data_IF_353682754581
#
_entry.id   IF_353682754581
#
_cell.length_a   1.000
_cell.length_b   1.000
_cell.length_c   1.000
_cell.angle_alpha   90.00
_cell.angle_beta   90.00
_cell.angle_gamma   90.00
#
_symmetry.space_group_name_H-M   'P 1'
#
loop_
_entity.id
_entity.type
_entity.pdbx_description
1 polymer ?
#
# COMPACT_ATOMS: atom_id res chain seq x y z
N UNK A 1 -18.25 28.97 1.49
CA UNK A 1 -17.16 28.25 1.61
C UNK A 1 -17.43 26.94 2.15
N UNK A 2 -17.60 25.72 2.12
CA UNK A 2 -17.75 24.49 3.01
C UNK A 2 -16.81 24.05 3.59
N UNK A 3 -16.70 22.84 4.23
CA UNK A 3 -15.59 22.04 4.54
C UNK A 3 -16.28 20.93 5.18
N UNK A 4 -15.67 19.42 4.23
CA UNK A 4 -16.14 17.84 4.58
C UNK A 4 -14.81 17.20 5.34
N UNK A 5 -15.32 16.86 6.51
CA UNK A 5 -14.66 15.99 7.39
C UNK A 5 -15.17 14.12 7.10
N UNK A 6 -14.56 13.34 6.50
CA UNK A 6 -14.67 11.90 6.52
C UNK A 6 -13.61 11.48 7.75
N UNK A 7 -14.37 10.42 8.65
CA UNK A 7 -13.85 9.78 9.29
C UNK A 7 -13.75 8.43 9.76
N UNK A 8 -13.02 7.71 9.55
CA UNK A 8 -13.73 5.84 8.99
C UNK A 8 -12.71 5.10 9.70
N UNK A 9 -12.39 3.61 9.32
CA UNK A 9 -11.22 2.63 9.56
C UNK A 9 -10.95 2.00 8.43
N UNK A 10 -11.61 2.24 7.46
CA UNK A 10 -11.21 1.48 5.97
C UNK A 10 -11.13 2.33 4.84
N UNK A 11 -10.25 2.16 3.32
CA UNK A 11 -9.90 2.26 2.74
C UNK A 11 -10.84 3.14 1.55
N UNK A 12 -12.44 2.74 2.06
CA UNK A 12 -13.57 3.09 1.14
C UNK A 12 -14.28 4.04 2.20
N UNK A 13 -13.95 5.54 2.29
CA UNK A 13 -14.70 6.14 2.96
C UNK A 13 -16.08 6.94 2.25
N UNK A 14 -17.23 6.85 3.10
CA UNK A 14 -18.49 7.33 2.61
C UNK A 14 -19.18 7.79 3.77
N UNK A 15 -19.68 9.13 3.37
CA UNK A 15 -20.68 9.86 4.12
C UNK A 15 -21.75 10.00 3.83
N UNK A 16 -23.29 9.82 3.93
CA UNK A 16 -24.22 10.64 3.22
C UNK A 16 -24.64 12.22 4.20
N UNK A 17 -25.46 13.05 3.46
CA UNK A 17 -25.13 14.85 3.94
C UNK A 17 -26.77 14.65 3.55
N UNK A 18 -27.39 14.86 4.73
CA UNK A 18 -29.21 15.29 4.42
C UNK A 18 -29.62 16.59 5.51
N UNK A 19 -30.28 17.24 5.31
CA UNK A 19 -30.66 17.38 4.06
C UNK A 19 -28.96 17.70 2.64
N UNK A 20 -29.57 17.44 1.38
CA UNK A 20 -28.31 17.36 0.37
C UNK A 20 -27.91 18.90 0.30
N UNK A 21 -26.47 18.66 0.13
CA UNK A 21 -25.55 20.19 0.37
C UNK A 21 -25.77 20.60 -1.32
N UNK A 22 -26.75 22.03 -1.14
CA UNK A 22 -26.78 22.92 -2.59
C UNK A 22 -24.89 23.74 -2.57
N UNK A 23 -24.57 23.64 -3.87
CA UNK A 23 -23.55 24.32 -4.47
C UNK A 23 -23.86 24.87 -6.05
N UNK A 24 -22.65 25.83 -5.93
CA UNK A 24 -22.88 26.34 -7.35
C UNK A 24 -22.37 25.94 -8.58
N UNK A 25 -22.99 25.92 -9.71
CA UNK A 25 -22.08 25.17 -10.67
C UNK A 25 -20.69 25.22 -10.84
N UNK A 26 -20.27 26.56 -10.62
CA UNK A 26 -18.84 26.88 -10.90
C UNK A 26 -17.95 26.39 -9.26
N UNK A 27 -18.66 25.84 -8.77
CA UNK A 27 -18.18 25.76 -7.09
C UNK A 27 -16.82 24.29 -7.68
N UNK A 28 -16.03 24.47 -6.81
CA UNK A 28 -14.68 23.47 -7.23
C UNK A 28 -14.48 22.81 -5.61
N UNK A 29 -13.28 21.61 -5.70
CA UNK A 29 -12.85 21.11 -4.56
C UNK A 29 -11.95 20.84 -4.55
N UNK A 30 -11.07 20.40 -3.62
CA UNK A 30 -9.79 19.96 -3.24
C UNK A 30 -10.02 19.40 -2.19
N UNK A 31 -8.14 18.45 -1.96
CA UNK A 31 -8.19 17.79 -0.58
C UNK A 31 -7.49 19.31 0.20
N UNK A 32 -7.77 18.78 1.48
CA UNK A 32 -7.23 20.00 2.62
C UNK A 32 -6.21 19.00 3.10
N UNK A 33 -6.08 17.68 3.88
CA UNK A 33 -5.35 17.11 4.33
C UNK A 33 -5.58 15.24 4.49
N UNK A 34 -5.35 14.54 4.11
CA UNK A 34 -5.27 13.17 4.74
C UNK A 34 -4.28 12.89 6.13
N UNK A 35 -5.22 12.28 6.89
CA UNK A 35 -4.20 11.62 8.21
C UNK A 35 -4.59 9.95 8.14
N UNK A 36 -3.47 9.64 8.54
CA UNK A 36 -3.94 8.12 8.82
C UNK A 36 -3.07 7.63 9.42
N UNK A 37 -2.56 6.48 9.82
CA UNK A 37 -1.20 5.42 10.26
C UNK A 37 -0.91 4.55 8.80
N UNK A 38 0.75 4.55 9.23
CA UNK A 38 1.34 3.89 8.36
C UNK A 38 1.65 2.72 8.52
N UNK A 39 0.21 2.25 8.03
CA UNK A 39 0.15 0.36 8.77
C UNK A 39 0.39 -0.05 7.60
N UNK A 40 0.73 0.28 6.26
CA UNK A 40 0.44 -0.94 4.85
C UNK A 40 1.37 -2.03 5.25
N UNK A 41 0.55 -3.41 5.38
CA UNK A 41 1.47 -4.29 5.00
C UNK A 41 2.11 -4.83 3.57
N UNK A 42 3.33 -5.00 4.13
CA UNK A 42 4.34 -5.67 3.54
C UNK A 42 4.16 -7.30 2.81
N UNK A 43 3.99 -7.94 3.67
CA UNK A 43 3.25 -9.35 4.23
C UNK A 43 1.83 -9.64 4.20
N UNK A 44 1.52 -10.17 3.39
CA UNK A 44 -0.18 -10.42 3.69
C UNK A 44 -0.88 -11.66 2.98
N UNK A 45 -1.75 -12.19 3.33
CA UNK A 45 -2.32 -13.71 2.49
C UNK A 45 -2.26 -13.22 0.85
N UNK A 46 -1.47 -14.09 0.52
CA UNK A 46 -1.03 -13.84 -1.29
C UNK A 46 0.48 -13.94 -1.18
N UNK A 47 1.26 -13.15 -0.40
CA UNK A 47 2.56 -13.68 -0.34
C UNK A 47 3.14 -13.73 1.06
N UNK A 48 3.17 -14.62 1.55
CA UNK A 48 3.38 -14.87 3.31
C UNK A 48 3.92 -16.30 3.21
N UNK A 49 4.17 -16.83 2.17
CA UNK A 49 4.66 -18.48 2.23
C UNK A 49 6.23 -18.21 2.48
N UNK A 50 6.91 -19.29 2.87
CA UNK A 50 8.41 -19.90 2.33
C UNK A 50 8.24 -21.42 2.84
N UNK A 51 8.34 -22.13 2.21
CA UNK A 51 8.67 -23.97 2.46
C UNK A 51 9.98 -23.69 2.69
N UNK A 52 10.42 -25.04 3.42
CA UNK A 52 11.30 -25.68 3.98
C UNK A 52 11.56 -27.52 3.57
N UNK A 53 12.42 -27.74 2.56
CA UNK A 53 12.80 -29.28 2.90
C UNK A 53 14.17 -29.74 3.77
N UNK A 54 13.37 -30.94 4.32
CA UNK A 54 14.01 -31.73 5.39
C UNK A 54 14.70 -32.79 4.21
N UNK A 55 15.76 -33.38 4.89
CA UNK A 55 17.00 -34.35 4.51
C UNK A 55 16.21 -35.12 3.52
N UNK A 56 14.95 -35.77 3.90
CA UNK A 56 14.43 -36.73 2.89
C UNK A 56 13.25 -36.20 2.09
N UNK A 57 13.53 -35.13 1.84
CA UNK A 57 12.43 -34.36 0.56
C UNK A 57 11.47 -33.73 1.12
N UNK A 58 10.78 -33.84 2.27
CA UNK A 58 9.60 -33.29 2.56
C UNK A 58 9.42 -32.09 3.20
N UNK A 59 8.61 -31.63 1.93
CA UNK A 59 8.00 -29.87 2.51
C UNK A 59 7.70 -29.31 3.92
N UNK A 60 7.77 -28.40 4.21
CA UNK A 60 7.52 -27.63 5.57
C UNK A 60 7.20 -25.84 5.40
N UNK A 61 5.89 -25.90 5.44
CA UNK A 61 5.50 -24.53 5.03
C UNK A 61 5.72 -23.26 5.92
N UNK A 62 6.07 -22.23 6.31
CA UNK A 62 5.97 -21.16 6.86
C UNK A 62 5.22 -20.21 6.54
N UNK A 63 4.08 -20.01 7.54
CA UNK A 63 3.27 -18.87 7.23
C UNK A 63 4.00 -17.49 7.79
N UNK A 64 4.42 -16.89 7.12
CA UNK A 64 4.64 -15.41 8.03
C UNK A 64 3.65 -14.59 8.25
N UNK A 65 3.26 -13.99 9.51
CA UNK A 65 1.93 -13.41 9.79
C UNK A 65 1.92 -11.96 8.97
N UNK A 66 0.49 -11.30 8.90
CA UNK A 66 0.44 -10.20 8.31
C UNK A 66 1.42 -8.81 9.07
N UNK A 67 1.88 -8.55 8.09
CA UNK A 67 2.62 -7.29 8.68
C UNK A 67 3.40 -6.43 7.81
N UNK A 68 4.18 -5.04 8.90
CA UNK A 68 5.23 -4.34 7.68
C UNK A 68 6.57 -4.69 7.96
N UNK A 69 7.16 -5.63 7.55
CA UNK A 69 8.58 -5.59 8.13
C UNK A 69 9.51 -5.12 6.69
N UNK A 70 10.32 -4.50 8.01
CA UNK A 70 11.73 -4.17 7.33
C UNK A 70 12.45 -5.58 7.50
N UNK A 71 13.88 -5.40 6.29
CA UNK A 71 14.47 -6.33 5.72
C UNK A 71 15.07 -7.49 7.45
N UNK A 72 15.68 -6.61 7.67
CA UNK A 72 16.20 -7.67 9.06
C UNK A 72 14.66 -8.48 10.26
N UNK A 73 13.83 -7.37 10.23
CA UNK A 73 12.34 -7.81 11.11
C UNK A 73 12.02 -9.28 10.03
N UNK A 74 12.23 -9.03 8.96
CA UNK A 74 11.68 -10.37 8.40
C UNK A 74 12.23 -11.70 8.15
N UNK A 75 13.59 -10.97 7.96
CA UNK A 75 14.80 -12.41 8.85
C UNK A 75 14.47 -12.94 10.08
N UNK A 76 14.31 -12.49 11.12
CA UNK A 76 14.38 -12.59 12.15
C UNK A 76 12.76 -13.03 12.45
N UNK A 77 11.89 -12.86 12.11
CA UNK A 77 10.60 -13.72 11.76
C UNK A 77 10.34 -15.02 11.24
N UNK A 78 11.58 -14.95 10.12
CA UNK A 78 11.32 -16.37 9.68
C UNK A 78 11.88 -17.57 10.32
N UNK A 79 13.27 -16.74 10.93
CA UNK A 79 14.06 -17.80 11.97
C UNK A 79 13.12 -18.16 13.38
N UNK A 80 12.30 -17.20 13.48
CA UNK A 80 11.31 -17.57 14.77
C UNK A 80 10.52 -18.47 14.29
N UNK A 81 10.43 -18.86 12.79
CA UNK A 81 9.39 -19.89 12.51
C UNK A 81 9.41 -20.87 11.92
N UNK A 82 10.67 -20.99 12.20
CA UNK A 82 11.48 -22.25 10.89
C UNK A 82 11.07 -23.07 11.90
N UNK A 83 10.96 -24.56 10.74
CA UNK A 83 11.12 -26.31 11.40
C UNK A 83 12.44 -26.23 12.73
N UNK A 84 12.26 -26.98 13.10
CA UNK A 84 13.53 -27.38 14.31
C UNK A 84 14.55 -27.72 13.68
N UNK A 85 14.58 -28.58 12.39
CA UNK A 85 16.20 -29.35 11.86
C UNK A 85 16.38 -27.74 10.91
N UNK A 86 16.16 -27.01 10.79
CA UNK A 86 16.91 -25.62 10.16
C UNK A 86 17.61 -25.02 10.94
N UNK A 87 19.05 -25.21 10.88
CA UNK A 87 20.27 -24.82 11.65
C UNK A 87 20.23 -23.25 11.89
N UNK A 88 20.35 -23.08 10.63
CA UNK A 88 20.61 -21.53 10.59
C UNK A 88 19.47 -21.32 9.03
N UNK A 89 19.13 -20.04 8.98
CA UNK A 89 18.91 -19.17 7.50
C UNK A 89 19.18 -17.98 7.86
N UNK A 90 19.37 -17.38 6.46
CA UNK A 90 19.88 -16.11 6.43
C UNK A 90 19.15 -15.33 5.31
N UNK A 91 18.95 -14.17 5.30
CA UNK A 91 18.09 -13.07 3.78
C UNK A 91 19.37 -11.96 4.17
N UNK A 92 20.22 -11.63 3.30
CA UNK A 92 20.98 -10.20 2.98
C UNK A 92 20.22 -9.54 2.19
N UNK A 93 20.33 -7.92 2.49
CA UNK A 93 20.43 -6.98 1.73
C UNK A 93 21.94 -6.85 0.74
N UNK A 94 22.06 -7.39 -0.75
CA UNK A 94 23.17 -6.53 -0.88
C UNK A 94 22.93 -5.06 -1.68
N UNK A 95 23.41 -4.20 -0.81
CA UNK A 95 23.28 -2.26 -1.26
C UNK A 95 23.47 -2.10 -2.39
N UNK A 96 24.50 -2.92 -3.22
CA UNK A 96 25.05 -2.48 -4.63
C UNK A 96 24.02 -2.38 -5.96
N UNK A 97 23.86 -4.44 -5.55
CA UNK A 97 22.71 -4.66 -6.52
C UNK A 97 20.93 -4.30 -6.11
N UNK A 98 21.49 -3.92 -5.24
CA UNK A 98 19.63 -3.74 -4.46
C UNK A 98 18.76 -5.23 -4.59
N UNK A 99 19.83 -6.56 -4.16
CA UNK A 99 19.08 -7.31 -4.21
C UNK A 99 19.10 -8.21 -3.21
N UNK A 100 18.30 -9.30 -2.66
CA UNK A 100 18.38 -10.35 -1.77
C UNK A 100 19.50 -11.60 -1.89
N UNK A 101 20.30 -11.72 -1.14
CA UNK A 101 21.09 -13.51 -0.50
C UNK A 101 20.20 -13.84 -0.48
N UNK A 102 19.86 -14.89 -0.29
CA UNK A 102 19.14 -16.00 0.59
C UNK A 102 20.33 -17.31 0.57
N UNK A 103 20.30 -17.73 1.83
CA UNK A 103 21.18 -18.83 2.64
C UNK A 103 20.90 -19.37 3.23
N UNK A 104 20.98 -20.84 3.67
CA UNK A 104 19.93 -21.43 4.16
C UNK A 104 20.77 -23.39 4.33
N UNK A 105 20.78 -23.78 6.03
CA UNK A 105 21.47 -24.71 5.93
C UNK A 105 20.65 -26.15 5.06
N UNK A 106 19.83 -25.56 4.67
CA UNK A 106 18.74 -26.89 3.96
C UNK A 106 17.99 -25.91 2.91
N UNK A 107 17.40 -27.02 1.65
CA UNK A 107 16.36 -26.30 0.66
C UNK A 107 15.30 -25.59 0.97
N UNK A 108 15.30 -24.16 0.11
CA UNK A 108 14.37 -23.31 0.58
C UNK A 108 13.23 -23.05 -1.15
N UNK A 109 12.54 -23.83 -0.57
CA UNK A 109 11.50 -24.06 -1.32
C UNK A 109 10.47 -22.78 -2.04
N UNK A 110 10.64 -21.83 -3.01
CA UNK A 110 10.10 -20.89 -3.12
C UNK A 110 9.04 -21.00 -4.46
N UNK A 111 8.71 -22.30 -4.56
CA UNK A 111 7.47 -22.59 -5.07
C UNK A 111 6.05 -23.04 -5.08
N UNK A 112 6.22 -23.03 -3.65
CA UNK A 112 5.03 -22.85 -3.13
C UNK A 112 4.04 -21.92 -3.13
N UNK A 113 2.56 -21.95 -2.68
CA UNK A 113 1.46 -21.42 -2.65
C UNK A 113 1.63 -19.89 -1.81
N UNK A 114 1.19 -18.53 -2.46
CA UNK A 114 1.28 -17.63 -1.58
C UNK A 114 2.43 -17.14 -1.65
N UNK A 115 3.59 -17.65 -2.16
CA UNK A 115 5.47 -17.51 -1.90
C UNK A 115 5.35 -16.16 -1.41
N UNK A 116 6.39 -15.71 -0.87
CA UNK A 116 6.90 -14.61 -0.48
C UNK A 116 8.25 -14.44 -1.32
N UNK A 117 8.75 -15.20 -2.69
CA UNK A 117 9.69 -14.81 -3.57
C UNK A 117 9.44 -13.72 -4.26
N UNK A 118 8.24 -12.92 -4.95
CA UNK A 118 8.46 -11.90 -5.54
C UNK A 118 8.26 -10.65 -4.72
N UNK A 119 8.41 -10.92 -3.15
CA UNK A 119 8.95 -9.69 -2.20
C UNK A 119 10.25 -9.43 -2.21
N UNK A 120 11.33 -10.83 -2.01
CA UNK A 120 12.29 -11.04 -2.34
C UNK A 120 13.30 -10.81 -2.96
N UNK A 121 12.46 -10.90 -4.36
CA UNK A 121 13.17 -10.66 -5.85
C UNK A 121 13.55 -12.05 -6.34
N UNK A 122 13.11 -13.07 -5.71
CA UNK A 122 13.44 -14.61 -6.23
C UNK A 122 12.14 -14.91 -7.08
N UNK A 123 12.76 -15.92 -7.71
CA UNK A 123 11.46 -16.85 -8.82
C UNK A 123 10.97 -18.02 -7.62
N UNK A 124 10.19 -18.63 -8.35
CA UNK A 124 9.37 -19.38 -7.53
C UNK A 124 9.86 -20.79 -7.91
N UNK A 125 10.76 -20.74 -7.60
CA UNK A 125 11.91 -22.12 -7.68
C UNK A 125 12.47 -22.75 -6.13
N UNK A 126 13.36 -24.00 -6.23
CA UNK A 126 13.67 -24.71 -5.46
C UNK A 126 15.28 -23.94 -5.53
N UNK A 127 15.71 -23.58 -4.06
CA UNK A 127 17.14 -23.41 -3.78
C UNK A 127 17.55 -24.10 -3.11
N UNK A 128 18.58 -25.27 -3.54
CA UNK A 128 19.12 -26.03 -2.48
C UNK A 128 20.15 -25.93 -1.49
N UNK A 129 20.34 -26.49 -0.73
CA UNK A 129 21.25 -26.48 0.48
C UNK A 129 22.63 -25.97 -0.01
N UNK A 130 23.74 -25.09 0.41
CA UNK A 130 24.72 -25.32 0.14
C UNK A 130 25.94 -24.05 -0.58
N UNK A 131 24.85 -23.19 -1.05
CA UNK A 131 24.83 -21.77 -1.91
C UNK A 131 24.38 -20.84 -1.43
N UNK A 132 24.89 -19.73 -1.51
CA UNK A 132 24.23 -18.10 -1.44
C UNK A 132 23.73 -17.54 -2.93
N UNK A 133 22.39 -17.64 -2.46
CA UNK A 133 21.31 -17.37 -4.18
C UNK A 133 21.47 -16.07 -3.74
N UNK A 134 22.05 -15.28 -4.94
CA UNK A 134 21.28 -14.02 -5.37
C UNK A 134 19.87 -13.69 -6.13
N UNK A 135 18.64 -12.99 -5.87
CA UNK A 135 17.88 -12.60 -6.26
C UNK A 135 17.75 -12.37 -7.87
N UNK A 136 16.53 -12.93 -8.96
CA UNK A 136 17.06 -12.45 -10.07
C UNK A 136 16.52 -10.91 -9.74
N UNK A 137 16.20 -10.19 -9.23
CA UNK A 137 15.23 -9.01 -9.25
C UNK A 137 15.52 -8.30 -7.89
N UNK A 138 15.46 -6.75 -7.81
CA UNK A 138 15.57 -5.94 -6.66
C UNK A 138 14.59 -6.54 -5.50
N UNK A 139 14.70 -6.33 -4.61
CA UNK A 139 13.84 -6.60 -3.05
C UNK A 139 12.50 -5.44 -3.23
N UNK A 140 11.40 -6.04 -3.21
CA UNK A 140 10.51 -5.07 -2.95
C UNK A 140 9.55 -4.99 -1.85
N UNK A 141 10.23 -4.39 -0.51
CA UNK A 141 9.62 -4.46 0.70
C UNK A 141 8.94 -3.21 0.87
N UNK A 142 8.82 -1.69 -0.05
CA UNK A 142 7.93 -1.02 -0.31
C UNK A 142 7.04 -1.47 -0.76
N UNK A 143 5.58 -1.76 -0.74
CA UNK A 143 4.62 -2.38 -1.34
C UNK A 143 3.73 -1.79 -2.60
N UNK A 144 3.95 -0.07 -1.98
CA UNK A 144 3.18 1.04 -2.71
C UNK A 144 4.02 1.63 -2.94
N UNK A 145 4.26 2.26 -4.48
CA UNK A 145 4.68 3.74 -4.40
C UNK A 145 3.94 4.74 -4.35
N UNK A 146 2.37 4.89 -4.94
CA UNK A 146 1.83 5.83 -4.45
C UNK A 146 0.47 5.76 -3.50
N UNK A 147 -0.17 6.46 -3.19
CA UNK A 147 -1.80 6.44 -2.26
C UNK A 147 -2.84 7.18 -3.04
N UNK A 148 -3.25 6.55 -3.96
CA UNK A 148 -4.22 8.02 -5.06
C UNK A 148 -5.31 7.70 -3.66
N UNK A 149 -6.15 9.15 -4.19
CA UNK A 149 -6.83 9.56 -3.32
C UNK A 149 -8.41 9.91 -4.26
N UNK A 150 -9.47 8.57 -4.64
CA UNK A 150 -10.28 8.65 -5.35
C UNK A 150 -10.73 9.88 -5.19
N UNK A 151 -11.99 10.33 -5.51
CA UNK A 151 -13.69 11.17 -5.16
C UNK A 151 -14.25 11.03 -6.18
N UNK A 152 -15.32 10.50 -5.72
CA UNK A 152 -16.42 10.54 -7.04
C UNK A 152 -16.95 12.18 -6.83
N UNK A 153 -17.17 12.88 -6.50
CA UNK A 153 -17.54 14.45 -6.72
C UNK A 153 -16.44 15.05 -8.17
N UNK A 154 -15.42 14.61 -8.43
CA UNK A 154 -14.90 15.45 -9.34
C UNK A 154 -14.36 14.87 -10.81
N UNK A 155 -14.44 16.09 -11.72
CA UNK A 155 -14.51 15.84 -13.21
C UNK A 155 -13.08 16.91 -13.34
N UNK A 156 -12.11 16.50 -14.35
CA UNK A 156 -11.36 16.74 -14.82
C UNK A 156 -9.49 16.75 -14.41
N UNK A 157 -9.70 15.30 -13.86
CA UNK A 157 -8.50 14.40 -13.47
C UNK A 157 -8.18 13.60 -14.16
N UNK A 158 -7.25 13.37 -14.79
CA UNK A 158 -6.41 12.12 -15.79
C UNK A 158 -5.43 11.36 -15.40
N UNK A 159 -5.81 10.03 -15.64
CA UNK A 159 -4.39 9.16 -15.13
C UNK A 159 -3.85 8.63 -16.77
N UNK A 160 -2.89 8.62 -16.97
CA UNK A 160 -2.31 7.62 -18.00
C UNK A 160 -3.48 8.29 -19.70
N UNK A 161 -3.72 9.60 -19.80
CA UNK A 161 -4.31 10.27 -20.64
C UNK A 161 -6.31 9.64 -20.70
N UNK A 162 -6.70 8.63 -19.54
CA UNK A 162 -7.43 8.51 -19.33
C UNK A 162 -8.37 9.31 -18.41
N UNK A 163 -9.53 9.88 -18.62
CA UNK A 163 -10.55 10.62 -16.82
C UNK A 163 -10.01 9.68 -15.68
N UNK A 164 -9.73 10.59 -14.73
CA UNK A 164 -9.72 9.81 -13.42
C UNK A 164 -10.51 10.98 -12.22
N UNK A 165 -10.47 9.79 -11.17
CA UNK A 165 -11.01 10.47 -10.06
C UNK A 165 -10.43 11.14 -9.51
N UNK A 166 -8.80 10.85 -9.44
CA UNK A 166 -8.15 11.16 -8.16
C UNK A 166 -8.17 12.43 -7.71
N UNK A 167 -8.24 13.02 -6.71
CA UNK A 167 -7.62 14.47 -6.24
C UNK A 167 -6.56 14.79 -5.94
N UNK A 168 -5.63 14.03 -5.27
CA UNK A 168 -4.35 13.74 -4.94
C UNK A 168 -3.69 12.49 -4.76
N UNK A 169 -2.79 12.59 -4.97
CA UNK A 169 -1.40 11.39 -4.94
C UNK A 169 -0.73 12.08 -4.04
N UNK A 170 -0.10 10.43 -2.96
CA UNK A 170 1.03 11.05 -2.12
C UNK A 170 1.80 9.88 -2.25
N UNK A 171 3.16 9.90 -1.23
CA UNK A 171 4.01 8.61 -1.06
C UNK A 171 3.89 8.62 0.89
N UNK A 172 4.05 7.53 1.02
CA UNK A 172 4.20 7.58 2.55
C UNK A 172 5.58 7.99 2.88
N UNK A 173 5.85 9.23 3.18
CA UNK A 173 7.64 9.65 3.87
C UNK A 173 7.36 9.03 5.40
N UNK A 174 7.28 8.47 5.66
CA UNK A 174 7.37 8.23 6.99
C UNK A 174 7.31 6.71 6.82
N UNK A 175 8.02 6.08 7.99
CA UNK A 175 8.13 4.67 7.87
C UNK A 175 7.17 4.08 8.46
N UNK A 176 7.09 2.70 8.43
CA UNK A 176 5.77 1.78 9.13
C UNK A 176 5.51 1.98 10.62
N UNK A 177 4.50 2.42 11.28
CA UNK A 177 4.27 2.54 12.65
C UNK A 177 3.69 4.33 13.23
N UNK A 178 4.76 5.03 11.91
CA UNK A 178 4.23 6.36 11.91
C UNK A 178 3.17 7.08 11.63
N UNK A 179 2.83 8.18 12.04
CA UNK A 179 1.64 9.02 10.90
C UNK A 179 1.88 9.32 10.31
N UNK A 180 1.05 9.28 8.92
CA UNK A 180 0.79 9.91 7.91
C UNK A 180 0.18 11.48 7.81
N UNK A 181 0.77 11.88 7.92
CA UNK A 181 0.30 13.61 7.47
C UNK A 181 0.42 14.03 6.51
N UNK A 182 -0.96 14.47 5.83
CA UNK A 182 -0.76 14.96 3.99
C UNK A 182 -1.31 15.79 4.25
N UNK A 183 -0.95 17.27 4.04
CA UNK A 183 -1.73 18.85 3.57
C UNK A 183 -0.72 19.25 2.57
N UNK A 184 -1.70 19.14 1.35
CA UNK A 184 -1.76 19.46 0.16
C UNK A 184 -0.53 21.35 0.30
N UNK A 185 0.48 21.05 -0.37
CA UNK A 185 1.23 22.63 -0.45
C UNK A 185 0.73 23.58 -0.93
N UNK A 186 0.36 23.11 -2.11
CA UNK A 186 -0.39 23.78 -3.48
C UNK A 186 -1.90 23.19 -3.73
N UNK A 187 -2.89 23.47 -2.86
CA UNK A 187 -4.33 23.05 -2.95
C UNK A 187 -4.49 22.80 -4.37
N UNK A 188 -4.84 21.56 -5.46
CA UNK A 188 -5.45 21.53 -6.51
C UNK A 188 -7.00 21.62 -6.38
N UNK A 189 -7.63 22.84 -7.04
CA UNK A 189 -9.24 22.53 -6.77
C UNK A 189 -9.37 21.66 -8.49
N UNK A 190 -10.62 21.06 -8.49
CA UNK A 190 -11.14 20.65 -9.49
C UNK A 190 -12.49 20.88 -9.49
N UNK A 191 -13.32 21.17 -10.45
CA UNK A 191 -14.81 20.88 -10.73
C UNK A 191 -15.40 20.15 -10.37
N UNK A 192 -17.06 20.53 -9.35
CA UNK A 192 -17.63 19.29 -9.14
C UNK A 192 -18.42 18.91 -10.53
N UNK A 193 -18.88 17.75 -10.42
CA UNK A 193 -19.57 16.99 -11.21
C UNK A 193 -21.13 17.18 -11.03
N UNK A 194 -21.90 17.49 -9.81
CA UNK A 194 -22.98 17.88 -9.72
C UNK A 194 -22.99 18.94 -8.65
N UNK A 195 -24.75 19.58 -8.69
CA UNK A 195 -24.79 20.62 -8.08
C UNK A 195 -25.11 20.78 -6.82
N UNK A 196 -25.49 19.33 -6.38
CA UNK A 196 -26.37 18.66 -5.30
C UNK A 196 -25.52 17.68 -4.57
N UNK A 197 -25.18 17.78 -3.77
CA UNK A 197 -24.35 16.46 -2.73
C UNK A 197 -25.08 16.50 -1.78
N UNK A 198 -25.40 14.77 -2.06
CA UNK A 198 -26.29 13.84 -1.20
C UNK A 198 -25.29 13.00 -0.54
N UNK A 199 -23.88 12.63 -1.30
CA UNK A 199 -23.21 11.43 -0.89
C UNK A 199 -22.30 12.29 -1.25
N UNK A 200 -20.78 11.70 -0.75
CA UNK A 200 -19.65 11.98 -0.38
C UNK A 200 -18.50 10.44 -0.44
N UNK A 201 -18.00 10.01 -1.17
CA UNK A 201 -17.27 8.95 -1.80
C UNK A 201 -15.99 9.24 -1.62
N UNK A 202 -14.80 9.19 -0.52
CA UNK A 202 -13.52 8.65 -1.09
C UNK A 202 -13.25 6.95 -0.74
N UNK A 203 -12.38 6.76 -2.04
CA UNK A 203 -11.43 5.74 -1.95
C UNK A 203 -9.88 5.66 -1.94
N UNK A 204 -9.37 5.19 -1.12
CA UNK A 204 -7.68 5.06 -1.05
C UNK A 204 -7.21 3.72 -1.97
N UNK A 205 -6.62 4.31 -3.01
CA UNK A 205 -5.95 2.69 -3.73
C UNK A 205 -4.30 2.72 -4.37
N UNK A 206 -3.73 1.89 -4.38
CA UNK A 206 -2.35 1.90 -4.68
C UNK A 206 -1.81 2.75 -6.35
N UNK A 207 -0.69 2.24 -6.55
CA UNK A 207 -0.08 2.53 -8.12
C UNK A 207 -0.85 1.73 -9.22
N UNK A 208 -1.65 0.35 -8.47
CA UNK A 208 -2.05 -0.78 -9.77
C UNK A 208 -3.53 -0.33 -9.39
N UNK A 209 -4.49 0.37 -8.76
CA UNK A 209 -5.58 0.56 -8.86
C UNK A 209 -6.50 -0.55 -7.29
N UNK A 210 -5.52 -1.01 -6.49
CA UNK A 210 -5.64 -2.04 -5.27
C UNK A 210 -5.93 -1.15 -4.48
N UNK A 211 -7.13 -1.40 -3.48
CA UNK A 211 -7.54 -0.89 -2.79
C UNK A 211 -6.06 -1.52 -1.15
N UNK A 212 -5.96 -0.75 -1.07
CA UNK A 212 -5.02 -0.33 0.52
C UNK A 212 -5.54 -0.96 1.70
N UNK A 213 -4.68 -1.79 2.11
CA UNK A 213 -4.74 -2.54 3.38
C UNK A 213 -4.21 -1.57 4.45
N UNK A 214 -5.14 -0.83 5.31
CA UNK A 214 -4.62 -0.01 6.26
C UNK A 214 -4.98 -0.87 7.69
N UNK A 215 -5.29 -2.64 7.89
CA UNK A 215 -5.32 -2.39 9.05
C UNK A 215 -6.42 -2.41 10.09
N UNK A 216 -7.28 -1.60 9.65
CA UNK A 216 -8.29 -0.93 10.65
C UNK A 216 -7.84 0.35 10.86
N UNK A 217 -6.79 0.94 10.67
CA UNK A 217 -5.97 2.33 11.19
C UNK A 217 -7.60 3.60 11.06
N UNK A 218 -7.47 4.63 11.86
CA UNK A 218 -7.95 5.54 11.26
C UNK A 218 -7.90 6.51 10.33
N UNK A 219 -8.64 6.71 9.65
CA UNK A 219 -8.45 7.83 8.42
C UNK A 219 -8.70 8.32 8.74
N UNK A 220 -8.88 9.90 8.08
CA UNK A 220 -9.26 11.55 8.49
C UNK A 220 -8.76 12.17 7.49
N UNK A 221 -10.29 12.62 6.53
CA UNK A 221 -10.24 13.34 5.33
C UNK A 221 -10.64 14.97 5.34
N UNK A 222 -10.00 15.29 4.85
CA UNK A 222 -10.40 16.62 5.10
C UNK A 222 -10.90 17.41 3.23
N UNK A 223 -11.79 17.73 3.07
CA UNK A 223 -12.08 18.12 2.16
C UNK A 223 -13.03 19.82 1.92
N UNK A 224 -12.60 20.61 0.96
CA UNK A 224 -12.80 21.54 1.14
C UNK A 224 -13.76 22.44 -0.12
N UNK A 225 -14.60 22.70 -0.44
CA UNK A 225 -15.01 23.36 -1.47
C UNK A 225 -15.74 24.77 -1.01
N UNK A 226 -14.89 25.69 -2.42
CA UNK A 226 -15.51 27.09 -2.87
C UNK A 226 -16.14 27.21 -4.04
N UNK A 227 -17.08 28.16 -4.25
CA UNK A 227 -17.70 28.65 -5.22
C UNK A 227 -16.10 29.22 -6.11
N UNK A 228 -15.95 28.58 -7.55
CA UNK A 228 -15.12 29.20 -8.31
C UNK A 228 -15.17 30.72 -8.65
N UNK A 229 -14.34 31.53 -7.98
CA UNK A 229 -14.16 32.58 -8.86
C UNK A 229 -13.39 32.56 -9.67
N UNK A 230 -14.44 33.18 -11.13
CA UNK A 230 -14.25 33.02 -12.62
C UNK A 230 -13.23 33.72 -12.86
N UNK A 231 -12.06 33.40 -12.33
CA UNK A 231 -11.20 33.60 -13.85
C UNK A 231 -11.28 33.71 -14.91
N UNK A 232 -12.19 34.42 -15.60
CA UNK A 232 -12.49 34.63 -16.71
C UNK A 232 -10.97 35.00 -17.76
N UNK A 233 -10.67 33.93 -18.12
CA UNK A 233 -9.53 33.85 -18.94
C UNK A 233 -9.27 34.74 -20.27
#
# INVERSE_FOLDING_TARGET
MSTLTLNVSSSELSCDIFPPLEVESTSQICLLSLQTNNSIPNIEPGCNTIGFRNMIGQREDVIIPTGSYEFDNLESVIQKNMPEYIEWFELKANNTTLKCILSCSHDVDLSVENSIAKLLGFRNELYTTGNNYESESTVKIMKINSIKVMCNLITGSFCDGAPSQIIHELYPTVPPGYKIVEVPRHPVFYALNTTLISRVYIVLKDQNDCLINLRGEPITIRLQITCGNGTKV
#
